data_IF_692928407342
#
_entry.id   IF_692928407342
#
_cell.length_a   1.000
_cell.length_b   1.000
_cell.length_c   1.000
_cell.angle_alpha   90.00
_cell.angle_beta   90.00
_cell.angle_gamma   90.00
#
_symmetry.space_group_name_H-M   'P 1'
#
loop_
_entity.id
_entity.type
_entity.pdbx_description
1 polymer ?
#
# COMPACT_ATOMS: atom_id res chain seq x y z
N UNK A 1 18.39 4.37 2.75
CA UNK A 1 18.21 5.91 2.18
C UNK A 1 16.89 5.48 1.86
N UNK A 2 16.06 6.24 2.06
CA UNK A 2 14.43 5.74 2.05
C UNK A 2 13.95 5.60 0.68
N UNK A 3 13.40 4.97 -0.16
CA UNK A 3 13.19 4.82 -1.44
C UNK A 3 11.75 5.05 -1.81
N UNK A 4 10.96 5.48 -2.52
CA UNK A 4 9.69 5.29 -2.90
C UNK A 4 9.42 5.02 -4.15
N UNK A 5 8.95 4.30 -4.99
CA UNK A 5 8.92 4.00 -5.95
C UNK A 5 7.12 3.83 -6.69
N UNK A 6 6.99 3.75 -7.63
CA UNK A 6 5.44 3.45 -8.43
C UNK A 6 5.27 2.93 -9.67
N UNK A 7 4.17 2.20 -9.94
CA UNK A 7 4.04 1.73 -11.08
C UNK A 7 2.87 1.72 -11.90
N UNK A 8 2.33 2.72 -12.98
CA UNK A 8 1.08 2.55 -13.30
C UNK A 8 0.87 0.89 -13.97
N UNK A 9 -0.47 0.58 -14.50
CA UNK A 9 -0.99 -0.35 -14.63
C UNK A 9 -1.76 -0.53 -15.44
N UNK A 10 -1.04 -0.38 -16.87
CA UNK A 10 -1.45 0.25 -18.14
C UNK A 10 -2.50 -0.52 -18.51
N UNK A 11 -2.71 -1.94 -18.41
CA UNK A 11 -3.73 -2.63 -19.02
C UNK A 11 -4.54 -3.01 -17.96
N UNK A 12 -4.84 -2.67 -16.69
CA UNK A 12 -5.57 -3.05 -15.63
C UNK A 12 -6.46 -1.89 -14.81
N UNK A 13 -7.49 -1.38 -14.91
CA UNK A 13 -8.44 -0.67 -13.91
C UNK A 13 -8.71 -1.33 -12.98
N UNK A 14 -8.90 0.13 -12.28
CA UNK A 14 -9.02 -0.18 -10.53
C UNK A 14 -8.20 -1.01 -9.52
N UNK A 15 -7.14 -1.09 -9.81
CA UNK A 15 -5.85 -1.78 -9.07
C UNK A 15 -5.70 -0.86 -8.34
N UNK A 16 -5.01 -1.09 -7.11
CA UNK A 16 -4.35 -0.25 -6.25
C UNK A 16 -3.63 -1.33 -5.21
N UNK A 17 -2.13 -1.47 -5.05
CA UNK A 17 -1.79 -2.29 -4.30
C UNK A 17 -0.38 -1.56 -3.31
N UNK A 18 -0.23 -1.39 -2.09
CA UNK A 18 1.04 -0.65 -1.35
C UNK A 18 1.86 -1.76 -0.70
N UNK A 19 3.23 -1.95 -0.96
CA UNK A 19 4.10 -2.90 -0.46
C UNK A 19 4.89 -2.04 0.35
N UNK A 20 5.18 -2.47 1.67
CA UNK A 20 6.04 -1.67 2.50
C UNK A 20 7.63 -3.13 3.24
N UNK A 21 8.84 -2.48 2.53
CA UNK A 21 9.66 -3.35 2.72
C UNK A 21 9.47 -4.97 2.35
N UNK A 22 8.68 -5.02 1.12
CA UNK A 22 8.32 -6.07 0.09
C UNK A 22 7.16 -7.14 1.10
N UNK A 23 6.57 -6.65 1.84
CA UNK A 23 5.46 -6.76 2.39
C UNK A 23 3.91 -6.17 1.48
N UNK A 24 3.49 -6.90 1.08
CA UNK A 24 2.04 -6.70 0.50
C UNK A 24 1.07 -5.78 2.39
N UNK A 25 0.42 -5.11 2.30
CA UNK A 25 0.17 -4.48 3.54
C UNK A 25 -1.47 -3.92 2.75
N UNK A 26 -1.88 -3.67 1.48
CA UNK A 26 -2.88 -3.12 1.39
C UNK A 26 -3.37 -3.71 -0.45
N UNK A 27 -4.30 -4.32 -0.40
CA UNK A 27 -4.82 -5.24 -2.46
C UNK A 27 -6.18 -4.49 -2.35
N UNK A 28 -6.60 -3.63 -2.89
CA UNK A 28 -7.61 -2.95 -3.59
C UNK A 28 -8.38 -4.80 -4.27
N UNK A 29 -7.36 -5.38 -4.91
CA UNK A 29 -7.35 -6.68 -5.89
C UNK A 29 -8.09 -8.07 -4.98
N UNK A 30 -7.55 -7.80 -3.85
CA UNK A 30 -8.06 -8.94 -2.65
C UNK A 30 -8.77 -8.22 -1.98
N UNK A 31 -9.73 -7.56 -2.12
CA UNK A 31 -10.76 -7.09 -1.17
C UNK A 31 -10.71 -5.95 -0.23
N UNK A 32 -9.44 -5.19 -0.28
CA UNK A 32 -9.54 -4.33 1.25
C UNK A 32 -10.24 -2.81 0.47
N UNK A 33 -10.38 -2.82 -1.14
CA UNK A 33 -11.46 -1.89 -1.10
C UNK A 33 -10.28 -0.73 -1.68
N UNK A 34 -11.07 0.56 -1.89
CA UNK A 34 -9.93 1.85 -2.20
C UNK A 34 -9.94 2.20 -0.09
N UNK A 35 -8.64 3.21 -0.35
CA UNK A 35 -8.73 3.51 0.99
C UNK A 35 -9.41 5.05 1.16
N UNK A 36 -10.49 4.95 1.59
CA UNK A 36 -11.50 5.64 1.38
C UNK A 36 -12.08 5.85 3.22
N UNK A 37 -11.35 5.39 4.23
CA UNK A 37 -11.52 5.27 5.36
C UNK A 37 -10.01 5.48 6.63
N UNK A 38 -10.07 6.14 6.96
CA UNK A 38 -9.19 6.41 7.81
C UNK A 38 -8.52 4.88 8.35
N UNK A 39 -9.36 4.29 8.92
CA UNK A 39 -8.22 3.03 9.39
C UNK A 39 -7.45 1.94 8.33
N UNK A 40 -8.49 2.46 7.38
CA UNK A 40 -7.67 1.87 6.05
C UNK A 40 -5.96 2.27 6.09
N UNK A 41 -6.10 3.55 5.67
CA UNK A 41 -5.21 4.74 5.61
C UNK A 41 -3.98 4.40 7.21
N UNK A 42 -4.44 4.23 7.99
CA UNK A 42 -3.73 4.11 9.49
C UNK A 42 -3.23 2.74 8.81
N UNK A 43 -3.81 2.01 8.66
CA UNK A 43 -3.14 0.33 8.38
C UNK A 43 -1.52 0.51 7.40
N UNK A 44 -1.92 1.28 6.48
CA UNK A 44 -0.65 1.49 5.58
C UNK A 44 0.77 2.19 6.55
N UNK A 45 -0.15 3.42 7.27
CA UNK A 45 0.85 4.55 7.81
C UNK A 45 1.65 3.46 8.60
N UNK A 46 1.14 2.56 9.42
CA UNK A 46 1.34 1.61 10.39
C UNK A 46 2.80 0.87 10.32
N UNK A 47 2.31 0.09 9.23
CA UNK A 47 3.17 -0.88 8.13
C UNK A 47 3.98 0.34 7.73
N UNK A 48 4.33 1.66 7.38
CA UNK A 48 5.71 2.27 6.82
C UNK A 48 6.38 2.66 8.59
N UNK A 49 5.63 3.11 9.38
CA UNK A 49 6.26 3.18 10.37
C UNK A 49 6.71 2.54 11.35
N UNK A 50 6.40 0.66 11.07
CA UNK A 50 7.15 0.03 11.64
C UNK A 50 8.36 -0.78 10.46
N UNK A 51 8.17 -0.52 9.73
CA UNK A 51 9.41 -0.68 8.52
C UNK A 51 10.59 0.28 8.75
N UNK A 52 10.46 1.55 9.25
CA UNK A 52 11.41 2.50 9.49
C UNK A 52 11.35 2.61 10.68
N UNK A 53 11.25 1.84 11.64
CA UNK A 53 12.46 1.80 12.95
C UNK A 53 13.29 0.31 12.89
N UNK A 54 13.01 -0.31 11.97
CA UNK A 54 14.43 -1.36 11.89
C UNK A 54 15.62 -0.61 11.40
#
# INVERSE_FOLDING_TARGET
MLKIDGEGTPTSTGWFEVTVDGKLVHSKKNGDGFVDKEAKLQKIVLAIEVALRK
#
